data_IF_527168102311
#
_entry.id   IF_527168102311
#
_cell.length_a   1.000
_cell.length_b   1.000
_cell.length_c   1.000
_cell.angle_alpha   90.00
_cell.angle_beta   90.00
_cell.angle_gamma   90.00
#
_symmetry.space_group_name_H-M   'P 1'
#
loop_
_entity.id
_entity.type
_entity.pdbx_description
1 polymer ?
#
# COMPACT_ATOMS: atom_id res chain seq x y z
N UNK A 1 6.39 -14.49 17.57
CA UNK A 1 7.71 -14.10 16.77
C UNK A 1 7.67 -15.98 16.36
N UNK A 2 7.93 -16.15 14.70
CA UNK A 2 7.89 -17.94 14.49
C UNK A 2 9.70 -18.34 15.27
N UNK A 3 9.46 -19.84 15.67
CA UNK A 3 10.72 -20.36 16.00
C UNK A 3 10.96 -21.38 14.70
N UNK A 4 12.37 -21.82 14.56
CA UNK A 4 12.62 -22.53 13.72
C UNK A 4 11.93 -23.89 13.61
N UNK A 5 12.13 -24.56 12.89
CA UNK A 5 11.28 -25.84 12.95
C UNK A 5 13.02 -26.84 12.77
N UNK A 6 12.98 -27.81 13.91
CA UNK A 6 13.50 -28.91 13.89
C UNK A 6 13.55 -29.75 12.85
N UNK A 7 14.45 -29.62 12.15
CA UNK A 7 14.69 -31.09 11.07
C UNK A 7 15.56 -32.60 11.76
N UNK A 8 14.79 -33.33 12.22
CA UNK A 8 15.70 -34.32 12.68
C UNK A 8 15.40 -35.59 11.85
N UNK A 9 16.09 -36.74 11.59
CA UNK A 9 15.69 -37.83 11.26
C UNK A 9 14.77 -38.81 11.63
N UNK A 10 14.46 -39.37 10.63
CA UNK A 10 12.81 -39.75 11.02
C UNK A 10 11.29 -39.47 11.12
N UNK A 11 11.85 -37.93 10.82
CA UNK A 11 10.61 -36.66 10.86
C UNK A 11 9.75 -37.16 9.77
N UNK A 12 8.51 -37.26 10.14
CA UNK A 12 7.11 -37.61 9.05
C UNK A 12 6.59 -36.08 8.72
N UNK A 13 6.82 -36.34 7.50
CA UNK A 13 6.38 -34.86 6.92
C UNK A 13 4.48 -34.26 7.31
N UNK A 14 4.41 -33.10 7.21
CA UNK A 14 3.15 -32.56 7.65
C UNK A 14 3.19 -31.35 7.12
N UNK A 15 1.90 -30.90 6.72
CA UNK A 15 1.91 -29.40 5.97
C UNK A 15 2.03 -28.48 7.59
N UNK A 16 1.99 -28.38 8.70
CA UNK A 16 2.40 -27.90 9.31
C UNK A 16 4.10 -27.36 9.60
N UNK A 17 5.03 -28.22 8.90
CA UNK A 17 5.98 -28.17 8.95
C UNK A 17 6.78 -27.09 7.75
N UNK A 18 6.51 -27.10 6.81
CA UNK A 18 6.13 -26.17 6.02
C UNK A 18 5.48 -24.86 6.37
N UNK A 19 4.60 -24.82 6.39
CA UNK A 19 4.02 -23.79 6.90
C UNK A 19 4.39 -22.49 7.84
N UNK A 20 4.98 -23.80 8.95
CA UNK A 20 6.00 -22.86 10.01
C UNK A 20 7.19 -22.26 9.58
N UNK A 21 7.87 -23.44 8.54
CA UNK A 21 9.01 -22.80 8.19
C UNK A 21 8.85 -21.50 7.47
N UNK A 22 7.79 -21.35 6.26
CA UNK A 22 7.65 -19.97 5.18
C UNK A 22 7.11 -19.27 5.97
N UNK A 23 6.37 -19.29 7.24
CA UNK A 23 6.21 -17.89 8.32
C UNK A 23 7.31 -17.72 8.85
N UNK A 24 8.70 -18.58 8.98
CA UNK A 24 9.43 -18.05 9.95
C UNK A 24 10.56 -17.41 8.93
N UNK A 25 10.90 -17.56 7.60
CA UNK A 25 11.19 -16.85 6.77
C UNK A 25 10.97 -15.81 6.42
N UNK A 26 9.87 -15.72 5.71
CA UNK A 26 8.48 -14.59 6.08
C UNK A 26 8.59 -13.31 7.52
N UNK A 27 9.01 -13.71 8.81
CA UNK A 27 8.95 -13.18 9.46
C UNK A 27 10.76 -12.61 9.70
N UNK A 28 11.38 -13.19 9.18
CA UNK A 28 13.16 -12.97 9.48
C UNK A 28 13.12 -11.72 8.24
N UNK A 29 12.37 -11.96 7.46
CA UNK A 29 12.65 -11.08 5.64
C UNK A 29 12.00 -9.66 6.57
N UNK A 30 10.81 -9.49 6.89
CA UNK A 30 10.21 -8.40 7.33
C UNK A 30 10.79 -7.63 8.40
N UNK A 31 11.48 -8.77 9.69
CA UNK A 31 12.24 -8.05 10.55
C UNK A 31 13.60 -7.59 10.18
N UNK A 32 14.33 -7.98 8.97
CA UNK A 32 15.28 -7.31 8.36
C UNK A 32 15.11 -5.73 7.43
N UNK A 33 13.76 -5.96 6.77
CA UNK A 33 13.40 -4.68 5.91
C UNK A 33 12.45 -3.39 7.06
N UNK A 34 12.25 -4.19 8.44
CA UNK A 34 12.08 -3.09 9.36
C UNK A 34 13.04 -2.75 10.27
N UNK A 35 14.29 -3.40 9.90
CA UNK A 35 15.90 -2.76 10.91
C UNK A 35 16.10 -2.09 9.83
N UNK A 36 15.80 -1.36 8.52
CA UNK A 36 16.26 -0.74 8.09
C UNK A 36 15.42 0.27 7.36
N UNK A 37 13.86 0.17 7.44
CA UNK A 37 13.02 1.12 7.38
C UNK A 37 11.96 0.51 8.22
N UNK A 38 12.19 1.19 9.27
CA UNK A 38 11.04 1.33 10.15
C UNK A 38 9.24 1.34 10.04
N UNK A 39 8.97 2.26 8.88
CA UNK A 39 7.65 2.36 8.63
C UNK A 39 7.40 1.87 7.00
N UNK A 40 8.03 0.58 6.93
CA UNK A 40 8.02 -0.19 4.95
C UNK A 40 6.67 -0.60 5.04
N UNK A 41 5.35 0.15 5.46
CA UNK A 41 4.19 -0.35 5.35
C UNK A 41 3.41 0.89 4.58
N UNK A 42 2.07 0.65 3.65
CA UNK A 42 1.55 1.15 3.35
C UNK A 42 0.61 1.05 1.87
N UNK A 43 0.18 2.28 1.22
CA UNK A 43 0.22 1.95 -0.39
C UNK A 43 1.10 2.11 -0.88
N UNK A 44 1.07 1.19 -2.19
CA UNK A 44 2.47 1.51 -3.27
C UNK A 44 1.31 1.75 -5.02
N UNK A 45 0.63 1.30 -5.20
CA UNK A 45 -0.32 1.92 -5.81
C UNK A 45 -1.80 1.38 -5.81
N UNK A 46 -2.59 2.93 -5.68
CA UNK A 46 -4.16 2.45 -5.85
C UNK A 46 -4.84 2.95 -6.74
N UNK A 47 -5.66 2.98 -7.80
CA UNK A 47 -6.84 3.40 -8.43
C UNK A 47 -8.01 2.71 -7.72
N UNK A 48 -8.63 3.64 -8.33
CA UNK A 48 -10.15 3.96 -7.71
C UNK A 48 -11.34 4.23 -9.00
N UNK A 49 -12.44 3.41 -8.97
CA UNK A 49 -13.39 3.40 -10.26
C UNK A 49 -14.07 5.01 -10.15
N UNK A 50 -13.61 6.03 -10.79
CA UNK A 50 -14.20 7.58 -11.01
C UNK A 50 -15.71 6.96 -11.23
N UNK A 51 -16.08 6.59 -12.38
CA UNK A 51 -17.69 6.46 -12.29
C UNK A 51 -18.50 5.93 -11.58
N UNK A 52 -18.07 4.64 -10.96
CA UNK A 52 -18.61 4.11 -10.17
C UNK A 52 -18.91 4.96 -8.84
N UNK A 53 -17.69 5.77 -8.83
CA UNK A 53 -17.83 6.06 -7.56
C UNK A 53 -18.76 7.65 -7.74
N UNK A 54 -18.46 8.44 -8.59
CA UNK A 54 -19.71 9.17 -8.98
C UNK A 54 -21.14 8.68 -8.59
N UNK A 55 -21.54 7.63 -9.10
CA UNK A 55 -22.73 6.49 -8.79
C UNK A 55 -22.07 5.87 -7.64
N UNK A 56 -21.98 6.68 -6.58
CA UNK A 56 -22.01 6.07 -5.01
C UNK A 56 -21.56 4.79 -5.17
N UNK A 57 -21.32 4.10 -5.82
CA UNK A 57 -20.26 2.87 -5.27
C UNK A 57 -18.49 2.83 -5.29
N UNK A 58 -18.27 2.54 -4.27
CA UNK A 58 -16.64 2.60 -4.13
C UNK A 58 -16.34 1.12 -4.44
N UNK A 59 -15.71 1.10 -5.68
CA UNK A 59 -14.64 0.09 -6.89
C UNK A 59 -13.53 0.43 -6.61
N UNK A 60 -12.25 -0.32 -6.47
CA UNK A 60 -11.15 -0.71 -6.95
C UNK A 60 -10.85 -1.21 -7.95
N UNK A 61 -9.62 -0.36 -9.08
CA UNK A 61 -9.07 -1.20 -10.13
C UNK A 61 -8.26 -1.55 -9.65
N UNK A 62 -7.36 -1.02 -9.12
CA UNK A 62 -5.77 -1.34 -8.61
C UNK A 62 -5.63 -1.47 -7.33
N UNK A 63 -4.98 -2.74 -6.40
CA UNK A 63 -4.35 -2.23 -5.08
C UNK A 63 -3.34 -3.29 -4.88
N UNK A 64 -2.26 -2.30 -5.10
CA UNK A 64 -1.20 -3.08 -4.10
C UNK A 64 -0.69 -2.44 -2.74
N UNK A 65 -0.26 -3.11 -1.64
CA UNK A 65 -0.12 -2.38 -0.39
C UNK A 65 0.61 -3.63 0.06
N UNK A 66 1.47 -3.00 1.07
CA UNK A 66 2.17 -3.62 2.60
C UNK A 66 1.26 -3.36 3.50
N UNK A 67 1.32 -4.34 4.71
CA UNK A 67 0.85 -4.45 5.84
C UNK A 67 1.63 -4.30 6.67
N UNK A 68 1.82 -3.97 7.99
CA UNK A 68 2.49 -3.68 9.34
C UNK A 68 3.10 -5.04 10.04
N UNK A 69 2.19 -6.37 9.28
CA UNK A 69 2.88 -7.64 9.67
C UNK A 69 3.99 -8.08 8.46
N UNK A 70 4.11 -7.63 6.96
CA UNK A 70 4.74 -7.57 5.98
C UNK A 70 4.27 -8.55 5.25
N UNK A 71 2.84 -8.52 5.31
CA UNK A 71 2.16 -9.11 3.96
C UNK A 71 2.02 -7.88 2.80
N UNK A 72 2.10 -8.67 1.75
CA UNK A 72 1.73 -8.09 0.61
C UNK A 72 0.80 -8.60 -0.22
N UNK A 73 -0.11 -7.32 -0.83
CA UNK A 73 -1.36 -7.43 -1.42
C UNK A 73 -1.15 -6.50 -2.70
N UNK A 74 -1.54 -7.66 -3.99
CA UNK A 74 -1.13 -7.09 -5.23
C UNK A 74 -2.16 -7.79 -6.26
N UNK A 75 -3.49 -6.69 -6.47
CA UNK A 75 -4.95 -7.10 -6.94
C UNK A 75 -5.01 -5.94 -7.91
N UNK A 76 -4.96 -6.63 -8.92
CA UNK A 76 -5.93 -7.74 -9.51
C UNK A 76 -4.95 -9.01 -9.39
N UNK A 77 -3.20 -8.87 -9.83
CA UNK A 77 -2.61 -9.78 -10.39
C UNK A 77 -2.56 -10.76 -9.91
N UNK A 78 -2.30 -11.02 -8.49
CA UNK A 78 -1.84 -11.91 -7.82
C UNK A 78 -3.32 -12.43 -6.80
N UNK A 79 -3.64 -11.20 -6.06
CA UNK A 79 -5.05 -11.58 -5.02
C UNK A 79 -6.30 -10.83 -5.68
N UNK A 80 -7.50 -11.24 -5.04
CA UNK A 80 -8.72 -10.19 -5.85
C UNK A 80 -8.50 -8.91 -5.01
N UNK A 81 -9.28 -8.07 -5.78
CA UNK A 81 -9.96 -6.73 -5.30
C UNK A 81 -10.84 -6.95 -3.97
N UNK A 82 -10.73 -6.27 -3.36
CA UNK A 82 -11.88 -6.12 -2.52
C UNK A 82 -13.34 -6.44 -2.89
N UNK A 83 -14.24 -6.74 -2.16
CA UNK A 83 -15.90 -6.25 -2.40
C UNK A 83 -16.26 -4.52 -2.56
N UNK A 84 -16.97 -4.10 -3.57
CA UNK A 84 -17.64 -3.45 -3.87
C UNK A 84 -18.37 -2.82 -2.54
N UNK A 85 -18.16 -1.53 -2.61
CA UNK A 85 -19.10 -0.93 -1.17
C UNK A 85 -20.34 -0.09 -1.51
N UNK A 86 -21.40 -0.01 -1.84
CA UNK A 86 -22.10 1.20 -1.76
C UNK A 86 -22.87 1.82 -0.68
N UNK A 87 -22.19 2.83 -1.52
CA UNK A 87 -22.25 4.53 -0.29
C UNK A 87 -23.78 4.93 -0.49
N UNK A 88 -24.27 4.53 -1.12
CA UNK A 88 -25.66 5.07 -1.26
C UNK A 88 -26.55 4.80 0.08
N UNK A 89 -25.89 4.04 1.27
CA UNK A 89 -26.76 3.37 2.11
C UNK A 89 -25.77 4.37 3.46
N UNK A 90 -25.16 5.23 3.15
CA UNK A 90 -24.49 6.22 3.92
C UNK A 90 -25.59 7.26 4.45
N UNK A 91 -25.31 7.69 6.05
CA UNK A 91 -26.34 8.98 6.03
C UNK A 91 -26.19 10.00 5.37
N UNK A 92 -27.39 10.81 5.08
CA UNK A 92 -27.16 11.85 4.40
C UNK A 92 -25.96 13.35 5.41
N UNK A 93 -26.34 12.73 6.48
CA UNK A 93 -25.31 13.80 7.57
C UNK A 93 -23.40 13.38 6.86
N UNK A 94 -23.25 12.49 6.80
CA UNK A 94 -21.80 12.21 6.67
C UNK A 94 -21.01 12.70 4.89
N UNK A 95 -20.91 13.78 5.26
CA UNK A 95 -20.01 14.72 4.32
C UNK A 95 -19.10 14.30 3.93
N UNK A 96 -18.22 13.53 5.10
CA UNK A 96 -16.78 13.22 4.48
C UNK A 96 -16.91 11.20 5.10
N UNK A 97 -15.78 10.76 4.51
CA UNK A 97 -15.66 9.30 5.09
C UNK A 97 -14.62 8.29 4.68
N UNK A 98 -14.02 8.24 5.70
CA UNK A 98 -12.85 7.44 5.41
C UNK A 98 -12.36 5.84 5.25
N UNK A 99 -12.16 5.49 4.29
CA UNK A 99 -12.34 3.69 3.87
C UNK A 99 -10.94 2.91 4.56
N UNK A 100 -10.35 2.24 5.34
CA UNK A 100 -9.54 1.55 5.92
C UNK A 100 -9.50 -0.14 4.51
N UNK A 101 -8.37 0.02 4.40
CA UNK A 101 -7.94 -1.32 3.89
C UNK A 101 -7.78 -2.52 5.39
N UNK A 102 -8.35 -3.93 5.27
CA UNK A 102 -8.36 -4.54 6.24
C UNK A 102 -7.55 -5.63 5.65
N UNK A 103 -7.12 -6.59 6.67
CA UNK A 103 -6.59 -8.11 6.42
C UNK A 103 -6.87 -8.58 7.91
N UNK A 104 -7.61 -9.63 7.45
CA UNK A 104 -8.04 -10.09 8.90
C UNK A 104 -6.73 -11.18 9.97
N UNK A 105 -6.45 -10.79 10.87
CA UNK A 105 -5.06 -11.19 11.77
C UNK A 105 -4.86 -12.54 11.79
N UNK A 106 -3.65 -12.93 11.66
CA UNK A 106 -3.40 -14.63 11.52
C UNK A 106 -3.94 -15.56 13.03
N UNK A 107 -4.54 -16.13 13.26
CA UNK A 107 -4.75 -17.00 14.05
C UNK A 107 -4.58 -18.10 14.25
N UNK A 108 -4.07 -18.42 15.35
CA UNK A 108 -2.90 -19.37 15.43
C UNK A 108 -4.16 -20.91 15.96
N UNK A 109 -5.11 -21.16 15.76
CA UNK A 109 -6.10 -22.12 16.05
C UNK A 109 -7.33 -21.88 15.54
N UNK A 110 -7.36 -21.33 14.59
CA UNK A 110 -9.38 -21.14 13.84
C UNK A 110 -8.67 -21.40 12.53
N UNK A 111 -9.46 -21.70 11.42
CA UNK A 111 -9.38 -21.88 10.08
C UNK A 111 -8.94 -20.12 10.04
N UNK A 112 -7.59 -20.13 8.96
CA UNK A 112 -7.29 -19.30 8.48
C UNK A 112 -7.54 -18.38 7.01
N UNK A 113 -7.96 -19.79 6.35
CA UNK A 113 -8.50 -19.93 5.11
C UNK A 113 -9.72 -20.12 4.97
N UNK A 114 -10.39 -19.90 3.95
CA UNK A 114 -11.71 -20.22 3.15
C UNK A 114 -11.92 -21.17 2.00
N UNK A 115 -12.19 -22.07 1.50
CA UNK A 115 -12.78 -22.36 0.58
C UNK A 115 -13.05 -21.88 -0.43
N UNK A 116 -13.24 -21.98 -2.00
CA UNK A 116 -13.58 -21.12 -2.90
C UNK A 116 -14.89 -21.08 -3.00
N UNK A 117 -15.70 -19.71 -3.09
CA UNK A 117 -17.14 -19.58 -3.40
C UNK A 117 -17.66 -19.69 -2.10
N UNK A 118 -17.15 -19.81 -0.59
CA UNK A 118 -17.69 -20.06 0.44
C UNK A 118 -17.35 -18.27 0.97
N UNK A 119 -19.00 -17.80 1.64
CA UNK A 119 -18.38 -16.19 2.08
C UNK A 119 -17.43 -16.51 3.23
N UNK A 120 -16.77 -16.13 3.55
CA UNK A 120 -15.91 -15.62 4.57
C UNK A 120 -15.70 -14.39 5.29
N UNK A 121 -16.21 -13.88 6.40
CA UNK A 121 -16.07 -12.78 7.11
C UNK A 121 -14.62 -12.29 8.18
N UNK A 122 -13.84 -13.36 8.17
CA UNK A 122 -12.88 -13.87 9.33
C UNK A 122 -11.44 -14.38 8.83
N UNK A 123 -11.38 -15.04 7.65
CA UNK A 123 -10.48 -15.84 7.04
C UNK A 123 -9.39 -14.96 6.03
N UNK A 124 -7.96 -14.92 6.76
CA UNK A 124 -7.12 -14.17 6.02
C UNK A 124 -7.03 -14.96 4.81
N UNK A 125 -6.98 -15.92 4.15
CA UNK A 125 -6.72 -16.58 2.68
C UNK A 125 -8.31 -16.63 2.16
N UNK A 126 -8.56 -16.76 1.04
CA UNK A 126 -9.35 -17.26 0.22
C UNK A 126 -8.44 -18.75 -0.82
N UNK A 127 -8.51 -19.83 -0.94
CA UNK A 127 -8.30 -20.57 -1.77
C UNK A 127 -8.50 -20.36 -3.28
N UNK A 128 -7.74 -20.20 -3.87
CA UNK A 128 -7.59 -20.61 -5.42
C UNK A 128 -6.85 -21.04 -6.42
N UNK A 129 -7.50 -22.54 -6.92
CA UNK A 129 -6.48 -23.44 -7.84
C UNK A 129 -6.33 -22.70 -8.87
N UNK A 130 -5.09 -23.00 -9.41
CA UNK A 130 -4.42 -23.10 -10.90
C UNK A 130 -3.59 -24.28 -11.00
N UNK A 131 -3.64 -24.67 -12.64
CA UNK A 131 -2.64 -24.66 -13.30
C UNK A 131 -1.23 -24.39 -12.92
N UNK A 132 -0.14 -25.47 -12.30
CA UNK A 132 1.26 -25.25 -11.94
C UNK A 132 2.00 -25.88 -13.36
N UNK A 133 2.60 -25.50 -14.39
CA UNK A 133 3.32 -25.83 -14.92
C UNK A 133 5.05 -26.51 -14.63
N UNK A 134 5.43 -27.46 -15.06
CA UNK A 134 6.56 -28.31 -13.90
C UNK A 134 8.00 -27.31 -15.24
N UNK A 135 8.75 -26.70 -14.11
CA UNK A 135 9.72 -25.86 -14.74
C UNK A 135 11.45 -26.18 -14.89
N UNK A 136 10.97 -27.89 -14.90
CA UNK A 136 12.49 -28.02 -15.23
C UNK A 136 12.36 -29.43 -16.25
N UNK A 137 11.59 -30.38 -15.86
CA UNK A 137 11.56 -31.48 -16.68
C UNK A 137 10.65 -31.82 -17.47
N UNK A 138 9.95 -30.38 -17.74
CA UNK A 138 8.56 -30.90 -18.72
C UNK A 138 7.31 -32.03 -18.31
N UNK A 139 7.11 -32.58 -17.36
CA UNK A 139 6.10 -32.72 -16.93
C UNK A 139 5.29 -32.07 -16.95
N UNK A 140 3.49 -33.37 -17.09
CA UNK A 140 2.31 -32.35 -17.44
C UNK A 140 2.64 -31.34 -16.23
N UNK A 141 1.50 -30.33 -16.48
CA UNK A 141 0.72 -29.42 -15.33
C UNK A 141 0.12 -30.18 -14.50
N UNK A 142 -0.14 -29.79 -13.43
CA UNK A 142 -0.70 -30.84 -11.77
C UNK A 142 -1.20 -29.09 -11.55
N UNK A 143 -2.65 -29.21 -11.15
CA UNK A 143 -3.65 -28.09 -10.22
C UNK A 143 -3.25 -28.32 -8.82
N UNK A 144 -2.41 -27.25 -8.76
CA UNK A 144 -2.30 -26.76 -6.84
C UNK A 144 -2.77 -25.83 -6.16
N UNK A 145 -3.51 -25.70 -5.14
CA UNK A 145 -4.45 -24.87 -4.20
C UNK A 145 -2.99 -23.87 -3.67
N UNK A 146 -3.68 -22.74 -4.29
CA UNK A 146 -2.95 -21.37 -3.34
C UNK A 146 -3.77 -20.36 -2.48
N UNK A 147 -2.94 -19.93 -1.36
CA UNK A 147 -3.85 -18.95 -1.00
C UNK A 147 -3.38 -17.68 -1.46
N UNK A 148 -4.71 -16.79 -1.69
CA UNK A 148 -4.66 -15.37 -2.04
C UNK A 148 -5.19 -14.39 -0.56
N UNK A 149 -4.63 -13.60 -0.77
CA UNK A 149 -4.98 -12.52 0.57
C UNK A 149 -6.71 -12.06 0.29
N UNK A 150 -7.26 -12.25 1.71
CA UNK A 150 -8.90 -11.74 1.86
C UNK A 150 -8.46 -10.15 2.16
N UNK A 151 -8.75 -9.41 1.30
CA UNK A 151 -8.64 -7.88 1.56
C UNK A 151 -9.76 -7.09 1.86
N UNK A 152 -10.16 -6.38 2.30
CA UNK A 152 -11.66 -5.82 2.90
C UNK A 152 -11.24 -4.11 2.67
N UNK A 153 -12.19 -3.35 2.32
CA UNK A 153 -12.47 -2.08 2.62
C UNK A 153 -13.58 -1.90 4.13
N UNK A 154 -13.11 -1.32 4.91
CA UNK A 154 -13.76 -1.13 6.38
C UNK A 154 -13.61 0.22 6.32
N UNK A 155 -15.38 0.85 7.08
CA UNK A 155 -15.75 2.21 7.20
C UNK A 155 -15.12 2.60 8.55
N UNK A 156 -14.83 3.81 8.48
CA UNK A 156 -14.43 4.26 10.22
C UNK A 156 -15.07 4.21 10.88
N UNK A 157 -16.34 4.19 10.29
CA UNK A 157 -17.65 4.04 11.83
C UNK A 157 -17.52 2.11 11.93
N UNK A 158 -16.82 1.46 11.38
CA UNK A 158 -17.03 0.08 11.87
C UNK A 158 -15.59 -0.67 12.80
N UNK A 159 -16.06 -1.03 13.59
CA UNK A 159 -15.05 -1.80 14.39
C UNK A 159 -14.01 -2.92 13.75
N UNK A 160 -12.08 -2.64 13.98
CA UNK A 160 -11.46 -2.79 13.57
C UNK A 160 -10.48 -3.82 14.29
N UNK A 161 -10.67 -4.68 14.85
CA UNK A 161 -10.09 -4.98 16.29
C UNK A 161 -9.13 -6.19 15.63
N UNK A 162 -9.84 -6.71 14.95
CA UNK A 162 -9.84 -8.32 14.50
C UNK A 162 -8.98 -8.20 13.42
N UNK A 163 -8.80 -6.82 12.82
CA UNK A 163 -8.13 -6.75 11.72
C UNK A 163 -6.46 -6.05 11.72
N UNK A 164 -5.48 -6.33 10.35
CA UNK A 164 -4.72 -5.11 10.71
C UNK A 164 -5.15 -4.64 9.69
N UNK A 165 -4.84 -2.86 9.57
CA UNK A 165 -5.70 -1.95 8.87
C UNK A 165 -4.96 -0.77 8.80
N UNK A 166 -4.94 -0.06 7.71
CA UNK A 166 -4.31 1.27 7.42
C UNK A 166 -5.54 2.04 7.08
N UNK A 167 -5.74 3.34 6.98
CA UNK A 167 -6.40 4.06 6.41
C UNK A 167 -6.05 4.46 4.87
N UNK A 168 -6.79 3.84 4.05
CA UNK A 168 -6.06 3.58 2.32
C UNK A 168 -6.85 4.88 1.67
N UNK A 169 -7.74 5.44 1.87
CA UNK A 169 -8.91 6.59 1.47
C UNK A 169 -9.90 7.25 2.05
N UNK A 170 -9.73 8.74 1.67
CA UNK A 170 -10.85 9.80 2.35
C UNK A 170 -12.06 10.19 1.32
N UNK A 171 -13.25 9.70 1.21
CA UNK A 171 -13.66 10.01 0.36
C UNK A 171 -14.49 11.34 1.06
N UNK A 172 -15.16 12.49 -0.02
CA UNK A 172 -16.68 13.48 0.58
C UNK A 172 -17.39 13.53 -0.62
N UNK A 173 -18.55 13.95 -0.51
CA UNK A 173 -19.75 14.27 -0.88
C UNK A 173 -19.27 14.97 -2.40
N UNK A 174 -19.71 15.18 -3.34
CA UNK A 174 -19.54 15.95 -4.45
C UNK A 174 -20.55 16.88 -4.78
N UNK A 175 -20.64 18.31 -4.83
CA UNK A 175 -21.22 19.00 -4.89
C UNK A 175 -22.63 18.71 -5.76
N UNK A 176 -22.32 17.81 -7.09
CA UNK A 176 -23.07 17.46 -8.30
C UNK A 176 -24.04 16.67 -7.51
N UNK A 177 -23.46 15.99 -6.22
CA UNK A 177 -24.33 14.39 -5.77
C UNK A 177 -22.90 13.05 -6.45
N UNK A 178 -23.35 12.14 -5.25
CA UNK A 178 -21.99 11.13 -5.47
C UNK A 178 -21.23 11.57 -4.64
N UNK A 179 -20.03 10.80 -5.02
CA UNK A 179 -19.00 10.94 -3.90
C UNK A 179 -17.26 11.33 -4.63
N UNK A 180 -16.63 11.96 -4.34
CA UNK A 180 -15.45 11.76 -5.05
C UNK A 180 -14.26 11.77 -3.47
N UNK A 181 -13.22 11.49 -4.34
CA UNK A 181 -11.80 11.03 -3.70
C UNK A 181 -11.47 12.63 -3.04
N UNK A 182 -11.31 12.49 -1.47
CA UNK A 182 -10.90 13.75 -0.87
C UNK A 182 -9.32 13.78 -1.15
N UNK A 183 -8.52 14.86 -2.17
CA UNK A 183 -7.49 15.50 -2.86
C UNK A 183 -6.36 15.90 -1.84
N UNK A 184 -7.03 16.26 -0.50
CA UNK A 184 -6.76 16.82 1.19
C UNK A 184 -5.81 15.30 1.67
N UNK A 185 -6.35 14.10 1.52
CA UNK A 185 -5.96 13.20 2.08
C UNK A 185 -4.63 12.16 1.57
N UNK A 186 -4.25 11.99 2.59
CA UNK A 186 -2.48 11.14 1.97
C UNK A 186 -2.71 9.80 3.01
N UNK A 187 -2.99 8.69 2.88
CA UNK A 187 -2.74 8.04 3.05
C UNK A 187 -0.76 7.46 3.43
N UNK A 188 -0.79 6.51 4.54
CA UNK A 188 0.77 5.81 4.86
C UNK A 188 0.78 5.12 3.22
N UNK A 189 1.95 5.85 2.60
CA UNK A 189 2.36 5.45 1.62
C UNK A 189 4.11 4.86 1.55
N UNK A 190 4.29 4.38 0.45
CA UNK A 190 5.69 3.76 0.26
C UNK A 190 6.45 4.28 -0.64
N UNK A 191 6.16 4.98 -1.80
CA UNK A 191 7.00 5.95 -2.17
C UNK A 191 6.16 7.27 -2.76
N UNK A 192 6.74 8.19 -2.62
CA UNK A 192 6.17 9.73 -3.07
C UNK A 192 5.02 9.49 -4.03
N UNK A 193 5.62 8.57 -5.23
CA UNK A 193 5.22 8.77 -6.39
C UNK A 193 3.48 7.91 -6.61
N UNK A 194 3.18 7.06 -5.06
CA UNK A 194 1.86 6.71 -4.69
C UNK A 194 1.08 7.72 -4.39
N UNK A 195 1.84 8.85 -3.42
CA UNK A 195 0.93 10.07 -3.03
C UNK A 195 0.99 11.33 -4.10
N UNK A 196 -0.04 11.43 -5.01
CA UNK A 196 0.21 12.74 -5.86
C UNK A 196 0.10 13.66 -5.42
N UNK A 197 -0.97 14.26 -4.08
CA UNK A 197 -0.61 15.10 -3.68
C UNK A 197 1.06 16.17 -3.21
N UNK A 198 1.42 15.07 -2.76
CA UNK A 198 2.68 15.62 -2.15
C UNK A 198 3.79 15.30 -3.65
N UNK A 199 3.85 14.14 -4.29
CA UNK A 199 4.77 14.74 -5.79
C UNK A 199 3.80 15.93 -5.96
N UNK A 200 2.69 16.58 -6.33
CA UNK A 200 2.84 17.84 -6.91
C UNK A 200 3.32 18.93 -5.86
N UNK A 201 3.13 18.36 -4.39
CA UNK A 201 4.03 19.88 -3.71
C UNK A 201 5.38 19.57 -3.22
N UNK A 202 6.29 18.48 -3.79
CA UNK A 202 7.42 18.30 -4.20
C UNK A 202 7.84 19.31 -5.51
N UNK A 203 7.23 18.77 -6.61
CA UNK A 203 7.51 19.35 -7.93
C UNK A 203 7.25 21.06 -7.74
N UNK A 204 5.95 21.44 -7.27
CA UNK A 204 6.15 22.64 -7.39
C UNK A 204 7.31 23.63 -5.84
N UNK A 205 7.76 23.11 -5.06
CA UNK A 205 8.71 23.37 -4.27
C UNK A 205 9.90 23.23 -5.03
N UNK A 206 10.36 21.96 -5.58
CA UNK A 206 11.48 21.98 -6.61
C UNK A 206 11.48 23.12 -7.82
N UNK A 207 10.17 24.00 -8.70
CA UNK A 207 10.05 24.80 -9.52
C UNK A 207 10.44 26.24 -8.79
N UNK A 208 9.75 26.20 -7.13
CA UNK A 208 10.19 27.29 -6.65
C UNK A 208 11.79 27.68 -6.57
N UNK A 209 12.41 26.81 -5.83
CA UNK A 209 13.95 26.51 -5.59
C UNK A 209 14.65 26.68 -6.65
N UNK A 210 14.61 26.13 -8.17
CA UNK A 210 14.90 26.50 -9.76
C UNK A 210 14.84 27.66 -9.70
N UNK A 211 13.40 28.42 -9.62
CA UNK A 211 13.51 29.89 -9.66
C UNK A 211 14.17 30.63 -8.75
N UNK A 212 14.42 30.58 -7.61
CA UNK A 212 14.65 31.13 -6.73
C UNK A 212 16.31 31.41 -6.93
N UNK A 213 17.17 29.90 -7.34
CA UNK A 213 18.21 30.09 -7.39
C UNK A 213 18.62 30.83 -9.01
N UNK A 214 17.72 30.64 -10.03
CA UNK A 214 17.58 31.67 -10.91
C UNK A 214 17.61 33.04 -10.67
N UNK A 215 17.37 33.02 -9.64
CA UNK A 215 17.03 34.38 -9.37
C UNK A 215 18.30 35.11 -9.09
N UNK A 216 19.10 34.22 -8.10
CA UNK A 216 19.80 34.52 -7.09
C UNK A 216 21.23 34.43 -7.63
N UNK A 217 21.41 33.88 -8.74
CA UNK A 217 22.06 34.07 -9.89
C UNK A 217 22.39 35.39 -10.77
N UNK A 218 21.03 35.31 -11.20
CA UNK A 218 20.62 37.02 -12.02
C UNK A 218 21.01 38.36 -11.22
N UNK A 219 21.22 38.27 -9.50
CA UNK A 219 21.26 39.55 -9.02
C UNK A 219 23.02 39.32 -9.04
N UNK A 220 23.56 38.36 -8.91
CA UNK A 220 25.33 38.23 -9.40
C UNK A 220 26.03 39.10 -10.30
N UNK A 221 26.27 40.30 -10.25
CA UNK A 221 26.80 41.26 -11.08
C UNK A 221 28.09 40.53 -11.86
N UNK A 222 27.77 40.28 -12.86
CA UNK A 222 29.37 39.36 -13.76
C UNK A 222 29.61 40.81 -14.10
N UNK A 223 31.00 41.76 -13.51
CA UNK A 223 31.49 42.40 -14.15
C UNK A 223 32.69 42.09 -15.55
N UNK A 224 32.73 41.22 -15.42
CA UNK A 224 33.70 40.98 -16.38
C UNK A 224 33.22 38.91 -16.92
N UNK A 225 33.36 38.45 -18.09
CA UNK A 225 33.14 36.71 -18.82
C UNK A 225 34.27 36.19 -17.36
N UNK A 226 33.35 35.51 -16.84
CA UNK A 226 34.00 34.49 -15.56
C UNK A 226 34.69 34.79 -14.46
N UNK A 227 34.18 35.81 -14.04
CA UNK A 227 34.98 36.47 -12.74
C UNK A 227 33.21 36.97 -11.91
N UNK A 228 32.69 36.27 -10.40
CA UNK A 228 31.75 36.28 -9.83
C UNK A 228 32.44 37.10 -8.56
N UNK A 229 32.23 38.46 -8.26
CA UNK A 229 32.44 39.07 -7.34
C UNK A 229 31.85 39.17 -6.16
N UNK A 230 32.40 38.85 -4.90
CA UNK A 230 31.12 38.51 -3.63
C UNK A 230 31.50 39.82 -2.95
N UNK A 231 30.62 40.71 -2.32
CA UNK A 231 30.86 41.77 -1.69
C UNK A 231 30.92 41.38 -0.19
N UNK A 232 30.92 42.21 0.87
CA UNK A 232 30.26 41.75 2.26
C UNK A 232 28.68 41.45 2.37
N UNK A 233 28.00 42.42 1.59
CA UNK A 233 26.65 42.64 1.64
C UNK A 233 25.88 41.09 0.60
N UNK A 234 26.55 40.46 -0.08
CA UNK A 234 26.60 39.01 -1.18
C UNK A 234 27.05 38.10 -0.30
N UNK A 235 27.23 37.86 1.24
CA UNK A 235 27.55 36.61 1.45
C UNK A 235 26.38 35.76 1.97
N UNK A 236 24.76 36.42 2.16
CA UNK A 236 24.17 35.95 2.43
C UNK A 236 23.92 35.43 1.61
N UNK A 237 23.72 35.75 -0.20
CA UNK A 237 23.02 35.28 -1.20
C UNK A 237 24.21 33.66 -1.73
N UNK A 238 25.23 34.09 -1.21
CA UNK A 238 26.56 32.94 -1.52
C UNK A 238 26.12 31.44 -0.42
N UNK A 239 25.87 31.99 0.43
CA UNK A 239 25.18 31.33 1.96
C UNK A 239 23.99 30.08 1.74
N UNK A 240 23.50 31.60 0.47
CA UNK A 240 21.31 30.69 0.32
C UNK A 240 22.15 29.54 -1.11
N UNK A 241 22.86 29.98 -1.68
CA UNK A 241 22.91 29.01 -2.91
C UNK A 241 23.54 27.52 -2.79
N UNK A 242 24.52 27.48 -1.53
CA UNK A 242 25.17 26.16 -0.96
C UNK A 242 25.04 25.53 -0.28
#
# INVERSE_FOLDING_TARGET
>A
MSSKVLWGEGLLLRPQHFQRQDHYHEQCLHKSIKAVHPYAWGVDSLQVDREALANSVLRLTTLAVRFQDGELVDAPEIDALPEAVDLSLLPPSTQTITYYIALPGMKPFTGNFTPPGQPSNTARFVQANHDAPDLYTQAAPVQLAYLKKAVRLVSEAEPRDSYIHFPLLRLRRASTGGFEMDESFVPPTLSVGAAPVLFQQLRRLLDALQAKTAALYGHQREPSRNVVEFRSGDMSSFWLLH
#
